data_IF_605114833327
#
_entry.id   IF_605114833327
#
_cell.length_a   1.000
_cell.length_b   1.000
_cell.length_c   1.000
_cell.angle_alpha   90.00
_cell.angle_beta   90.00
_cell.angle_gamma   90.00
#
_symmetry.space_group_name_H-M   'P 1'
#
loop_
_entity.id
_entity.type
_entity.pdbx_description
1 polymer ?
#
# COMPACT_ATOMS: atom_id res chain seq x y z
N UNK A 1 -7.49 10.02 12.41
CA UNK A 1 -6.57 9.95 12.99
C UNK A 1 -6.06 11.08 13.69
N UNK A 2 -5.81 12.10 12.82
CA UNK A 2 -5.17 13.33 13.27
C UNK A 2 -6.18 14.03 13.84
N UNK A 3 -6.76 13.98 13.76
CA UNK A 3 -8.39 15.07 14.66
C UNK A 3 -8.81 13.87 15.57
N UNK A 4 -8.41 13.01 15.54
CA UNK A 4 -9.03 12.09 16.99
C UNK A 4 -10.24 11.68 16.89
N UNK A 5 -10.63 11.85 15.67
CA UNK A 5 -11.90 11.36 15.15
C UNK A 5 -12.39 9.49 15.16
N UNK A 6 -11.42 9.20 14.66
CA UNK A 6 -11.02 7.42 14.77
C UNK A 6 -10.77 7.10 15.56
N UNK A 7 -11.31 6.25 16.71
CA UNK A 7 -10.59 5.79 17.76
C UNK A 7 -10.06 4.45 18.04
N UNK A 8 -10.24 3.51 16.75
CA UNK A 8 -9.70 2.11 16.87
C UNK A 8 -9.45 1.84 14.81
N UNK A 9 -8.41 1.37 14.84
CA UNK A 9 -8.01 0.65 13.80
C UNK A 9 -7.77 -1.08 13.47
N UNK A 10 -8.34 -1.51 12.71
CA UNK A 10 -8.08 -3.15 12.59
C UNK A 10 -7.51 -3.43 10.75
N UNK A 11 -6.26 -3.92 11.32
CA UNK A 11 -5.68 -4.30 9.79
C UNK A 11 -5.86 -5.92 9.32
N UNK A 12 -5.73 -5.64 8.19
CA UNK A 12 -5.87 -7.40 7.42
C UNK A 12 -4.88 -7.01 6.89
N UNK A 13 -3.93 -7.49 7.41
CA UNK A 13 -2.09 -7.46 6.86
C UNK A 13 -1.73 -6.22 7.10
N UNK A 14 -0.79 -5.90 6.13
CA UNK A 14 -0.36 -5.18 5.52
C UNK A 14 0.80 -4.51 5.99
N UNK A 15 1.77 -3.62 5.99
CA UNK A 15 2.85 -2.87 7.02
C UNK A 15 1.88 -1.24 6.46
N UNK A 16 0.65 -0.93 7.05
CA UNK A 16 0.13 0.05 6.89
C UNK A 16 0.37 1.71 7.34
N UNK A 17 1.24 1.58 8.20
CA UNK A 17 1.69 2.88 9.03
C UNK A 17 2.98 3.69 8.34
N UNK A 18 3.59 2.36 7.83
CA UNK A 18 5.08 2.55 6.78
C UNK A 18 4.40 3.07 5.51
N UNK A 19 3.48 2.66 5.03
CA UNK A 19 2.65 2.81 3.45
C UNK A 19 2.00 3.88 3.24
N UNK A 20 1.26 4.48 4.61
CA UNK A 20 0.95 5.86 4.34
C UNK A 20 2.11 7.15 4.55
N UNK A 21 1.48 8.31 3.59
CA UNK A 21 2.11 9.62 3.52
C UNK A 21 2.34 10.10 5.03
N UNK A 22 3.06 11.02 5.38
CA UNK A 22 3.72 11.85 6.49
C UNK A 22 3.83 11.03 7.66
N UNK A 23 4.73 10.48 7.58
CA UNK A 23 5.38 9.99 8.84
C UNK A 23 5.29 10.19 10.04
N UNK A 24 6.10 11.63 10.10
CA UNK A 24 6.04 12.04 11.68
C UNK A 24 4.99 12.49 11.93
N UNK A 25 3.94 13.38 11.37
CA UNK A 25 2.51 13.28 11.52
C UNK A 25 1.66 12.60 12.26
N UNK A 26 1.98 11.43 11.46
CA UNK A 26 0.90 9.81 11.29
C UNK A 26 1.40 9.01 12.48
N UNK A 27 2.66 8.48 12.38
CA UNK A 27 3.12 7.99 14.12
C UNK A 27 2.61 8.78 14.98
N UNK A 28 2.89 10.02 15.49
CA UNK A 28 2.14 10.59 16.99
C UNK A 28 0.73 10.18 16.83
N UNK A 29 -0.06 10.62 15.93
CA UNK A 29 -1.42 10.32 15.58
C UNK A 29 -1.95 9.11 15.70
N UNK A 30 -1.16 7.60 15.57
CA UNK A 30 -1.42 6.29 15.44
C UNK A 30 -1.35 6.36 17.09
N UNK A 31 -0.43 6.82 17.47
CA UNK A 31 -0.19 6.35 19.62
C UNK A 31 -1.29 7.08 19.84
N UNK A 32 -1.87 8.12 19.82
CA UNK A 32 -3.49 8.70 20.17
C UNK A 32 -4.47 7.59 20.24
N UNK A 33 -4.45 6.31 19.17
CA UNK A 33 -5.89 5.99 18.76
C UNK A 33 -6.06 4.95 20.37
N UNK A 34 -7.42 4.57 20.68
CA UNK A 34 -7.84 4.03 21.98
C UNK A 34 -7.48 2.19 21.57
N UNK A 35 -7.39 1.79 20.55
CA UNK A 35 -7.52 0.55 19.80
C UNK A 35 -6.76 0.37 18.03
N UNK A 36 -5.68 -0.41 18.17
CA UNK A 36 -5.24 -0.94 17.41
C UNK A 36 -5.33 -2.67 17.46
N UNK A 37 -5.87 -3.17 16.33
CA UNK A 37 -5.61 -4.67 15.71
C UNK A 37 -4.79 -4.72 14.70
N UNK A 38 -3.80 -5.88 14.72
CA UNK A 38 -3.07 -6.20 13.56
C UNK A 38 -3.10 -7.68 13.01
N UNK A 39 -4.25 -8.07 11.86
CA UNK A 39 -3.84 -9.35 12.41
C UNK A 39 -2.85 -10.10 10.70
N UNK A 40 -1.87 -10.80 11.29
CA UNK A 40 -0.54 -10.09 10.31
C UNK A 40 -0.26 -11.91 10.29
N UNK A 41 0.95 -12.20 9.22
CA UNK A 41 1.88 -13.31 8.77
C UNK A 41 2.86 -13.06 9.20
N UNK A 42 3.74 -12.21 9.29
CA UNK A 42 4.92 -11.94 10.31
C UNK A 42 4.79 -9.78 10.49
N UNK A 43 5.73 -9.70 11.25
CA UNK A 43 6.08 -8.90 11.89
C UNK A 43 6.21 -7.62 11.23
N UNK A 44 6.31 -6.38 11.47
CA UNK A 44 6.24 -5.30 10.67
C UNK A 44 6.32 -3.76 11.27
N UNK A 45 6.40 -2.69 10.83
CA UNK A 45 6.55 -1.47 11.49
C UNK A 45 5.66 -1.10 12.03
N UNK A 46 4.39 -1.65 11.35
CA UNK A 46 2.99 -0.78 12.36
C UNK A 46 2.77 -1.76 13.45
N UNK A 47 3.66 -2.91 13.62
CA UNK A 47 3.48 -3.52 14.87
C UNK A 47 3.89 -2.88 15.98
N UNK A 48 4.90 -1.70 15.80
CA UNK A 48 5.64 -1.01 16.49
C UNK A 48 5.06 0.19 17.12
N UNK A 49 4.20 0.81 16.05
CA UNK A 49 3.82 2.07 16.17
C UNK A 49 1.77 1.23 16.65
N UNK A 50 1.50 1.75 17.81
CA UNK A 50 0.61 1.14 18.52
C UNK A 50 -0.13 1.92 18.97
N UNK A 51 -1.41 1.72 19.07
CA UNK A 51 -2.21 2.61 19.94
C UNK A 51 -2.05 2.39 21.59
N UNK A 52 -3.31 2.89 22.06
CA UNK A 52 -2.99 2.59 23.83
C UNK A 52 -3.29 1.50 24.25
N UNK A 53 -4.18 0.52 23.54
CA UNK A 53 -4.42 -0.95 23.25
C UNK A 53 -3.82 -1.54 22.18
N UNK A 54 -3.15 -2.73 22.09
CA UNK A 54 -2.94 -3.16 20.48
C UNK A 54 -3.01 -5.11 21.04
N UNK A 55 -3.39 -5.62 19.57
CA UNK A 55 -3.23 -6.21 19.27
C UNK A 55 -3.12 -7.22 18.32
N UNK A 56 -1.77 -8.14 18.68
CA UNK A 56 -1.29 -9.05 17.52
C UNK A 56 -2.17 -10.35 17.14
N UNK A 57 -2.86 -10.58 16.02
CA UNK A 57 -3.29 -11.70 15.62
C UNK A 57 -2.87 -12.40 14.99
N UNK A 58 -1.69 -13.36 15.58
CA UNK A 58 -0.93 -14.16 13.92
C UNK A 58 -2.08 -15.04 12.77
N UNK A 59 -1.79 -14.98 11.75
CA UNK A 59 -3.13 -15.66 10.98
C UNK A 59 -2.04 -16.48 9.93
N UNK A 60 -2.81 -17.22 9.29
CA UNK A 60 -2.29 -18.67 8.46
C UNK A 60 -2.01 -17.69 7.28
N UNK A 61 -0.96 -17.63 6.33
CA UNK A 61 0.43 -17.06 4.98
C UNK A 61 -0.64 -18.02 4.07
N UNK A 62 -0.61 -17.29 3.09
CA UNK A 62 -0.97 -18.12 1.78
C UNK A 62 -0.94 -19.44 1.45
N UNK A 63 0.61 -19.26 1.73
CA UNK A 63 1.13 -20.92 1.57
C UNK A 63 0.85 -21.61 2.64
N UNK A 64 0.20 -21.78 3.44
CA UNK A 64 -0.11 -22.46 4.58
C UNK A 64 -1.34 -23.25 4.19
N UNK A 65 -1.60 -24.61 4.83
CA UNK A 65 -2.73 -25.08 4.76
C UNK A 65 -3.40 -24.93 5.90
N UNK A 66 -4.89 -24.47 5.28
CA UNK A 66 -6.18 -25.04 6.42
C UNK A 66 -7.03 -26.00 6.28
N UNK A 67 -6.77 -27.00 7.02
CA UNK A 67 -7.39 -27.81 7.41
C UNK A 67 -8.74 -27.65 8.18
N UNK A 68 -9.91 -27.85 7.76
CA UNK A 68 -11.19 -27.43 8.10
C UNK A 68 -12.06 -29.13 8.48
N UNK A 69 -11.88 -29.61 9.28
CA UNK A 69 -12.94 -30.96 9.72
C UNK A 69 -11.98 -32.19 8.61
N UNK A 70 -10.60 -32.06 8.19
CA UNK A 70 -10.16 -32.97 7.61
C UNK A 70 -10.25 -32.70 6.02
N UNK A 71 -10.68 -31.37 5.55
CA UNK A 71 -10.65 -31.02 4.26
C UNK A 71 -9.95 -29.65 4.30
N UNK A 72 -8.72 -29.53 3.60
CA UNK A 72 -8.31 -28.28 2.70
C UNK A 72 -8.93 -27.65 1.84
N UNK A 73 -9.37 -25.98 2.75
CA UNK A 73 -9.44 -24.96 2.33
C UNK A 73 -8.48 -24.02 1.35
N UNK A 74 -9.33 -23.29 1.03
CA UNK A 74 -8.43 -23.11 -0.03
C UNK A 74 -8.97 -21.45 -0.61
N UNK A 75 -8.57 -20.06 -1.30
CA UNK A 75 -8.70 -18.97 -1.40
C UNK A 75 -8.62 -18.66 -2.67
N UNK A 76 -9.44 -17.61 -3.55
CA UNK A 76 -9.46 -17.25 -4.37
C UNK A 76 -8.82 -16.06 -4.76
N UNK A 77 -8.00 -15.86 -5.75
CA UNK A 77 -7.24 -14.65 -6.65
C UNK A 77 -7.89 -13.99 -7.79
N UNK A 78 -7.84 -12.80 -7.88
CA UNK A 78 -7.57 -12.31 -9.07
C UNK A 78 -6.30 -11.43 -9.74
N UNK A 79 -6.21 -11.42 -11.00
CA UNK A 79 -5.20 -11.56 -11.70
C UNK A 79 -5.43 -9.77 -12.62
N UNK A 80 -4.59 -9.32 -12.99
CA UNK A 80 -4.47 -8.45 -14.16
C UNK A 80 -5.31 -7.93 -14.88
N UNK A 81 -5.62 -9.95 -15.62
CA UNK A 81 -6.53 -9.61 -16.78
C UNK A 81 -8.06 -10.09 -16.04
N UNK A 82 -8.07 -9.98 -15.01
CA UNK A 82 -9.70 -10.18 -14.77
C UNK A 82 -10.09 -11.71 -14.75
N UNK A 83 -8.91 -12.43 -14.70
CA UNK A 83 -9.33 -13.79 -14.07
C UNK A 83 -8.87 -14.11 -12.55
N UNK A 84 -10.04 -15.05 -12.19
CA UNK A 84 -9.98 -15.59 -11.06
C UNK A 84 -9.81 -17.04 -11.06
N UNK A 85 -9.14 -17.36 -10.15
CA UNK A 85 -8.06 -19.20 -9.87
C UNK A 85 -7.86 -19.15 -8.17
N UNK A 86 -8.51 -20.53 -8.13
CA UNK A 86 -7.92 -20.91 -6.64
C UNK A 86 -6.70 -20.85 -6.30
N UNK A 87 -6.30 -20.55 -4.97
CA UNK A 87 -4.80 -20.83 -4.31
C UNK A 87 -5.39 -21.90 -3.23
N UNK A 88 -4.70 -22.49 -3.42
CA UNK A 88 -4.63 -23.84 -2.10
C UNK A 88 -3.25 -23.86 -1.35
N UNK A 89 -3.33 -23.30 -0.21
CA UNK A 89 -1.46 -23.67 0.41
C UNK A 89 -2.04 -25.01 0.64
N UNK A 90 -0.24 -25.14 0.83
CA UNK A 90 0.20 -26.59 0.74
C UNK A 90 1.38 -26.85 1.57
N UNK A 91 1.95 -25.66 2.50
CA UNK A 91 3.15 -25.90 3.14
C UNK A 91 2.26 -25.97 4.64
N UNK A 92 3.08 -26.77 5.64
CA UNK A 92 2.77 -26.92 7.09
C UNK A 92 2.75 -25.21 8.00
N UNK A 93 1.60 -24.93 8.57
CA UNK A 93 1.28 -23.74 9.48
C UNK A 93 2.79 -24.08 9.97
N UNK A 94 3.29 -22.67 10.64
CA UNK A 94 4.45 -22.21 11.27
C UNK A 94 4.15 -22.42 12.89
N UNK A 95 2.79 -22.62 13.51
CA UNK A 95 2.11 -22.79 14.55
C UNK A 95 0.75 -23.81 14.42
N UNK A 96 0.09 -24.51 15.42
CA UNK A 96 -0.77 -25.27 15.72
C UNK A 96 -2.16 -24.08 16.01
N UNK A 97 -1.38 -23.25 16.24
CA UNK A 97 -2.06 -22.18 16.98
C UNK A 97 -2.87 -20.91 16.01
N UNK A 98 -2.19 -20.87 14.61
CA UNK A 98 -2.60 -19.84 13.91
C UNK A 98 -3.88 -20.01 13.76
N UNK A 99 -4.53 -19.42 12.90
CA UNK A 99 -6.17 -19.06 12.65
C UNK A 99 -6.07 -18.45 10.97
N UNK A 100 -7.11 -18.86 10.44
CA UNK A 100 -7.38 -18.35 9.04
C UNK A 100 -7.75 -17.16 9.22
N UNK A 101 -7.72 -15.97 8.31
CA UNK A 101 -8.00 -14.55 8.51
C UNK A 101 -9.31 -14.56 8.37
N UNK A 102 -10.32 -15.59 7.61
CA UNK A 102 -11.69 -15.64 7.60
C UNK A 102 -11.99 -15.87 9.28
N UNK A 103 -11.47 -16.92 9.93
CA UNK A 103 -11.71 -17.34 10.92
C UNK A 103 -11.50 -16.32 12.28
N UNK A 104 -10.74 -15.69 11.37
CA UNK A 104 -11.06 -14.29 13.21
C UNK A 104 -11.57 -13.58 12.70
N UNK A 105 -11.70 -12.71 11.56
CA UNK A 105 -12.54 -11.83 11.32
C UNK A 105 -14.18 -12.39 11.90
N UNK A 106 -14.51 -14.00 11.27
CA UNK A 106 -15.55 -14.42 12.11
C UNK A 106 -15.84 -14.72 13.24
N UNK A 107 -14.73 -14.75 14.18
CA UNK A 107 -14.52 -14.69 15.30
C UNK A 107 -14.93 -13.41 16.32
N UNK A 108 -14.34 -12.46 15.81
CA UNK A 108 -14.30 -10.96 15.97
C UNK A 108 -16.32 -10.68 15.73
N UNK A 109 -16.68 -11.14 14.49
CA UNK A 109 -18.30 -10.63 14.64
C UNK A 109 -19.01 -11.37 14.93
N UNK A 110 -18.70 -12.68 15.57
CA UNK A 110 -19.36 -13.27 16.29
C UNK A 110 -19.55 -12.89 17.89
N UNK A 111 -18.29 -12.48 18.41
CA UNK A 111 -18.02 -12.29 19.76
C UNK A 111 -18.38 -10.66 19.77
N UNK A 112 -19.40 -9.86 18.80
CA UNK A 112 -19.35 -8.46 18.79
C UNK A 112 -20.87 -8.04 18.36
N UNK A 113 -21.20 -8.79 17.68
CA UNK A 113 -22.60 -8.90 17.20
C UNK A 113 -23.46 -9.66 17.39
N UNK A 114 -24.86 -9.16 17.72
CA UNK A 114 -26.25 -9.78 18.30
C UNK A 114 -26.20 -11.06 17.31
N UNK A 115 -26.57 -12.52 17.70
CA UNK A 115 -27.24 -13.34 17.35
C UNK A 115 -27.70 -12.81 16.40
N UNK A 116 -27.98 -13.59 14.84
CA UNK A 116 -29.04 -13.31 13.90
C UNK A 116 -29.35 -14.40 13.05
N UNK A 117 -30.23 -14.98 12.37
CA UNK A 117 -30.68 -16.29 12.30
C UNK A 117 -29.70 -16.60 10.70
N UNK A 118 -29.36 -15.76 9.93
CA UNK A 118 -28.48 -15.28 8.97
C UNK A 118 -27.25 -15.78 8.73
N UNK A 119 -26.26 -15.18 9.96
CA UNK A 119 -25.07 -14.84 10.15
C UNK A 119 -24.49 -16.48 10.62
N UNK A 120 -24.28 -17.50 9.96
CA UNK A 120 -23.69 -18.62 10.24
C UNK A 120 -22.29 -18.36 10.12
N UNK A 121 -21.59 -17.86 10.83
CA UNK A 121 -20.08 -17.84 11.38
C UNK A 121 -18.98 -18.69 11.12
N UNK A 122 -19.48 -19.84 11.66
CA UNK A 122 -19.28 -20.97 12.42
C UNK A 122 -19.29 -21.90 10.92
N UNK A 123 -19.71 -21.83 10.30
CA UNK A 123 -20.46 -22.66 8.94
C UNK A 123 -19.74 -22.17 7.49
N UNK A 124 -19.91 -20.66 7.62
CA UNK A 124 -18.86 -19.89 6.80
C UNK A 124 -17.04 -20.41 7.44
N UNK A 125 -17.00 -20.33 8.59
CA UNK A 125 -15.17 -20.86 9.06
C UNK A 125 -15.35 -22.13 8.87
N UNK A 126 -15.79 -22.96 8.55
CA UNK A 126 -15.96 -24.93 7.96
C UNK A 126 -15.71 -24.69 6.77
N UNK A 127 -16.43 -24.16 5.87
CA UNK A 127 -16.49 -24.12 4.43
C UNK A 127 -16.18 -22.82 3.59
N UNK A 128 -15.14 -22.50 3.13
CA UNK A 128 -14.95 -21.43 2.57
C UNK A 128 -15.51 -21.33 1.34
N UNK A 129 -16.04 -22.25 0.58
CA UNK A 129 -16.97 -22.62 -0.34
C UNK A 129 -18.10 -22.15 0.23
N UNK A 130 -19.28 -21.69 1.09
CA UNK A 130 -20.05 -21.63 1.27
C UNK A 130 -19.97 -19.39 1.68
N UNK A 131 -19.09 -18.78 1.96
CA UNK A 131 -18.60 -17.98 1.30
C UNK A 131 -18.09 -17.21 -0.04
N UNK A 132 -17.99 -18.14 -0.89
CA UNK A 132 -18.06 -17.64 -2.03
C UNK A 132 -19.34 -17.87 -2.91
N UNK A 133 -20.76 -18.92 -2.27
CA UNK A 133 -21.80 -18.74 -2.94
C UNK A 133 -22.70 -17.93 -2.24
N UNK A 134 -22.00 -16.90 -1.08
CA UNK A 134 -23.01 -15.60 -0.76
C UNK A 134 -22.47 -14.54 -1.96
N UNK A 135 -21.05 -14.77 -2.42
CA UNK A 135 -20.83 -14.10 -3.08
C UNK A 135 -21.04 -13.94 -4.60
N UNK A 136 -21.66 -14.90 -5.16
CA UNK A 136 -22.15 -15.41 -6.22
C UNK A 136 -23.60 -15.24 -6.18
N UNK A 137 -24.44 -15.26 -4.62
CA UNK A 137 -25.53 -14.82 -4.56
C UNK A 137 -26.03 -13.65 -4.85
N UNK A 138 -24.91 -12.41 -4.47
CA UNK A 138 -25.09 -11.38 -4.15
C UNK A 138 -24.51 -10.45 -5.61
N UNK A 139 -23.41 -11.59 -6.59
CA UNK A 139 -23.69 -10.89 -7.77
C UNK A 139 -23.22 -11.86 -8.97
N UNK A 140 -24.58 -12.56 -9.28
CA UNK A 140 -24.20 -13.66 -10.10
C UNK A 140 -24.27 -13.49 -11.07
N UNK A 141 -23.76 -12.63 -11.89
CA UNK A 141 -23.72 -12.20 -13.29
C UNK A 141 -21.80 -12.51 -13.26
N UNK A 142 -21.55 -11.64 -12.48
CA UNK A 142 -19.83 -11.73 -12.50
C UNK A 142 -19.19 -13.30 -11.76
N UNK A 143 -20.04 -13.88 -10.62
CA UNK A 143 -19.45 -14.86 -10.15
C UNK A 143 -20.23 -16.07 -9.84
N UNK A 144 -21.03 -15.96 -11.02
CA UNK A 144 -22.05 -17.84 -11.24
C UNK A 144 -20.77 -18.80 -11.20
N UNK A 145 -21.54 -20.12 -10.73
CA UNK A 145 -20.57 -21.05 -10.40
C UNK A 145 -19.50 -20.87 -10.09
N UNK A 146 -19.37 -20.12 -8.62
CA UNK A 146 -17.84 -19.51 -8.54
C UNK A 146 -17.09 -20.87 -8.08
N UNK A 147 -17.52 -21.95 -7.40
CA UNK A 147 -16.47 -22.63 -6.60
C UNK A 147 -16.69 -23.71 -7.95
N UNK A 148 -17.51 -23.87 -8.96
CA UNK A 148 -17.20 -24.94 -10.00
C UNK A 148 -16.33 -24.41 -11.03
N UNK A 149 -16.01 -23.02 -11.20
CA UNK A 149 -15.21 -22.38 -12.41
C UNK A 149 -14.10 -22.08 -11.55
N UNK A 150 -13.44 -21.76 -10.10
CA UNK A 150 -12.45 -20.80 -10.03
C UNK A 150 -11.08 -21.76 -10.03
N UNK A 151 -10.85 -23.27 -10.16
CA UNK A 151 -10.23 -24.63 -10.39
C UNK A 151 -10.11 -25.01 -11.97
N UNK A 152 -10.94 -24.89 -12.42
CA UNK A 152 -10.68 -24.81 -14.21
C UNK A 152 -9.42 -24.31 -14.31
N UNK A 153 -8.50 -24.71 -15.51
CA UNK A 153 -7.28 -23.88 -15.91
C UNK A 153 -8.07 -22.96 -16.55
N UNK A 154 -6.63 -22.26 -16.11
CA UNK A 154 -6.92 -20.30 -16.28
C UNK A 154 -7.40 -20.10 -15.38
N UNK A 155 -8.61 -20.36 -14.34
CA UNK A 155 -9.98 -20.02 -13.46
C UNK A 155 -10.94 -19.84 -14.62
N UNK A 156 -11.35 -18.67 -14.13
CA UNK A 156 -12.79 -17.67 -15.06
C UNK A 156 -12.38 -16.73 -15.07
N UNK A 157 -13.03 -16.11 -15.95
CA UNK A 157 -13.05 -14.38 -16.62
C UNK A 157 -13.95 -13.90 -15.99
N UNK A 158 -13.53 -12.32 -15.20
CA UNK A 158 -14.98 -11.86 -14.49
C UNK A 158 -15.46 -11.11 -15.11
N UNK A 159 -15.10 -10.37 -16.32
CA UNK A 159 -15.39 -9.54 -17.12
C UNK A 159 -14.59 -8.36 -17.22
N UNK A 160 -14.96 -7.76 -18.35
CA UNK A 160 -14.10 -6.00 -18.71
C UNK A 160 -15.74 -5.75 -19.54
N UNK A 161 -16.03 -4.58 -19.24
CA UNK A 161 -17.42 -3.97 -19.95
C UNK A 161 -16.72 -3.15 -20.83
N UNK A 162 -15.37 -2.32 -20.53
CA UNK A 162 -14.76 -1.51 -21.28
C UNK A 162 -14.51 -2.06 -22.57
N UNK A 163 -13.71 -3.16 -22.28
CA UNK A 163 -13.40 -4.23 -23.87
C UNK A 163 -14.40 -4.17 -24.41
N UNK A 164 -15.20 -4.48 -24.07
CA UNK A 164 -17.16 -5.15 -24.62
C UNK A 164 -17.64 -3.34 -25.10
N UNK A 165 -17.19 -2.21 -24.92
CA UNK A 165 -17.93 -0.92 -25.09
C UNK A 165 -18.56 -1.11 -24.66
N UNK A 166 -18.72 -1.38 -23.85
CA UNK A 166 -20.19 -1.56 -22.30
C UNK A 166 -19.83 -0.32 -21.63
N UNK A 167 -20.82 1.08 -22.23
CA UNK A 167 -20.72 1.87 -20.96
C UNK A 167 -21.30 1.93 -20.45
N UNK A 168 -20.96 1.91 -18.89
CA UNK A 168 -21.88 2.19 -17.70
C UNK A 168 -21.86 3.51 -17.39
N UNK A 169 -22.77 4.49 -17.92
CA UNK A 169 -22.99 5.82 -18.11
C UNK A 169 -24.20 6.07 -17.95
N UNK A 170 -24.82 7.75 -17.89
CA UNK A 170 -26.47 7.31 -17.86
C UNK A 170 -26.70 7.61 -19.92
N UNK A 171 -26.01 8.17 -20.68
CA UNK A 171 -26.47 7.94 -22.17
C UNK A 171 -25.76 6.59 -22.89
N UNK A 172 -24.96 5.72 -22.12
CA UNK A 172 -24.30 4.65 -22.73
C UNK A 172 -23.33 4.18 -23.22
N UNK A 173 -22.46 5.84 -23.25
CA UNK A 173 -21.63 5.75 -24.12
C UNK A 173 -20.59 6.23 -23.58
N UNK A 174 -19.27 6.54 -24.02
CA UNK A 174 -17.64 6.69 -23.88
C UNK A 174 -17.92 8.35 -23.39
N UNK A 175 -17.87 8.91 -21.98
CA UNK A 175 -17.66 10.30 -21.81
C UNK A 175 -16.27 10.94 -22.00
N UNK A 176 -16.25 11.87 -22.85
CA UNK A 176 -14.94 12.61 -22.92
C UNK A 176 -15.10 13.98 -21.95
N UNK A 177 -13.49 13.81 -21.57
CA UNK A 177 -13.85 15.41 -20.76
C UNK A 177 -12.23 15.79 -21.43
N UNK A 178 -11.92 17.09 -21.01
CA UNK A 178 -10.91 17.97 -21.48
C UNK A 178 -10.38 18.24 -20.88
N UNK A 179 -8.81 18.19 -20.30
CA UNK A 179 -7.97 18.42 -19.26
C UNK A 179 -8.49 20.09 -19.14
N UNK A 180 -8.63 20.67 -17.47
CA UNK A 180 -8.55 22.25 -17.07
C UNK A 180 -7.21 22.52 -16.71
N UNK A 181 -6.34 21.61 -16.43
CA UNK A 181 -5.04 22.19 -16.27
C UNK A 181 -4.02 21.06 -17.31
N UNK A 182 -2.47 22.17 -17.68
CA UNK A 182 -1.79 21.42 -18.22
C UNK A 182 -0.82 20.07 -17.40
N UNK A 183 -0.75 20.61 -15.64
CA UNK A 183 -0.18 19.41 -14.63
C UNK A 183 -1.35 19.48 -13.54
N UNK A 184 -1.53 18.39 -13.28
CA UNK A 184 -2.31 18.03 -11.99
C UNK A 184 -1.58 18.09 -10.86
N UNK A 185 -0.43 18.81 -10.56
CA UNK A 185 0.53 18.86 -9.19
C UNK A 185 -0.02 19.64 -8.68
N UNK A 186 -0.94 20.53 -8.99
CA UNK A 186 -1.40 21.83 -8.38
C UNK A 186 -0.46 22.27 -7.18
N UNK A 187 0.57 22.25 -7.58
CA UNK A 187 2.09 23.18 -6.52
C UNK A 187 3.09 23.42 -7.58
N UNK A 188 2.78 24.81 -7.70
CA UNK A 188 4.01 25.13 -8.83
C UNK A 188 5.31 25.34 -8.51
N UNK A 189 6.08 25.36 -9.58
CA UNK A 189 7.08 25.73 -9.80
C UNK A 189 8.05 26.73 -8.70
N UNK A 190 8.57 26.99 -8.13
CA UNK A 190 9.07 28.37 -7.30
C UNK A 190 10.64 28.26 -7.51
N UNK A 191 11.38 28.93 -7.06
CA UNK A 191 13.25 29.12 -7.12
C UNK A 191 13.86 28.05 -6.22
N UNK A 192 14.68 26.73 -6.64
CA UNK A 192 15.12 25.97 -5.96
C UNK A 192 14.13 24.80 -4.99
N UNK A 193 12.49 24.85 -6.33
CA UNK A 193 11.69 23.71 -5.64
C UNK A 193 12.21 22.55 -6.36
N UNK A 194 12.05 21.15 -6.25
CA UNK A 194 11.80 20.10 -7.17
C UNK A 194 10.79 19.70 -6.91
N UNK A 195 10.51 18.77 -7.69
CA UNK A 195 8.97 17.73 -7.85
C UNK A 195 9.57 16.26 -7.32
N UNK A 196 9.27 16.15 -6.58
CA UNK A 196 9.75 14.09 -5.66
C UNK A 196 8.86 12.97 -6.84
N UNK A 197 10.01 12.51 -7.32
CA UNK A 197 8.93 11.05 -7.51
C UNK A 197 9.03 9.95 -6.85
N UNK A 198 8.40 9.24 -5.92
CA UNK A 198 8.67 8.37 -4.91
C UNK A 198 8.35 6.73 -6.52
N UNK A 199 9.85 5.77 -5.36
CA UNK A 199 9.84 4.39 -6.90
C UNK A 199 10.26 3.72 -6.08
N UNK A 200 10.13 2.08 -6.24
CA UNK A 200 10.22 0.61 -6.32
C UNK A 200 11.66 0.60 -7.23
N UNK A 201 12.51 -0.25 -6.34
CA UNK A 201 13.56 -1.05 -6.97
C UNK A 201 12.51 -2.44 -7.34
N UNK A 202 13.33 -3.21 -8.03
CA UNK A 202 13.23 -4.43 -8.56
C UNK A 202 12.70 -5.59 -7.42
N UNK A 203 13.72 -5.79 -6.53
CA UNK A 203 13.97 -6.49 -5.55
C UNK A 203 12.82 -5.88 -4.24
N UNK A 204 12.15 -5.16 -4.62
CA UNK A 204 11.12 -5.08 -3.48
C UNK A 204 9.29 -5.39 -3.97
N UNK A 205 8.63 -5.85 -2.66
CA UNK A 205 7.26 -5.50 -3.33
C UNK A 205 6.56 -4.48 -2.22
N UNK A 206 5.95 -3.74 -2.87
CA UNK A 206 5.40 -2.61 -1.76
C UNK A 206 6.35 -1.98 -0.69
N UNK A 207 6.21 -2.11 0.80
CA UNK A 207 6.95 -1.68 1.86
C UNK A 207 7.96 -3.10 2.03
N UNK A 208 7.81 -3.92 1.34
CA UNK A 208 9.05 -5.12 2.00
C UNK A 208 10.16 -5.47 1.20
N UNK A 209 11.34 -5.14 1.30
CA UNK A 209 12.53 -4.90 0.96
C UNK A 209 13.31 -6.60 0.79
N UNK A 210 13.44 -6.96 -0.44
CA UNK A 210 13.54 -8.36 -0.27
C UNK A 210 15.34 -8.09 -0.66
N UNK A 211 15.59 -7.13 -1.11
CA UNK A 211 17.31 -6.64 -1.26
C UNK A 211 17.39 -5.47 -1.80
N UNK A 212 18.76 -4.96 -1.62
CA UNK A 212 19.07 -3.62 -1.80
C UNK A 212 19.88 -3.34 -3.05
N UNK A 213 19.68 -4.24 -4.03
CA UNK A 213 20.10 -4.43 -5.65
C UNK A 213 18.58 -3.44 -6.24
N UNK A 214 19.07 -2.19 -7.43
CA UNK A 214 17.96 -2.43 -7.93
C UNK A 214 19.08 -1.95 -9.39
N UNK A 215 18.62 -3.52 -9.89
CA UNK A 215 19.25 -4.00 -10.96
C UNK A 215 18.56 -2.82 -12.16
N UNK A 216 17.84 -2.69 -12.05
CA UNK A 216 17.04 -2.02 -13.61
C UNK A 216 17.20 -0.24 -13.49
N UNK A 217 18.18 0.04 -12.35
CA UNK A 217 18.87 1.75 -12.60
C UNK A 217 20.24 1.08 -12.23
N UNK A 218 21.16 0.02 -12.17
CA UNK A 218 22.37 0.11 -11.66
C UNK A 218 23.19 0.29 -10.73
N UNK A 219 22.23 0.26 -9.10
CA UNK A 219 22.58 0.62 -8.18
C UNK A 219 22.74 -0.63 -7.08
N UNK A 220 23.40 -0.17 -5.95
CA UNK A 220 24.00 -1.51 -5.09
C UNK A 220 23.72 -0.86 -3.64
N UNK A 221 23.77 -1.40 -2.62
CA UNK A 221 23.81 -1.22 -1.26
C UNK A 221 22.80 -0.28 -0.20
N UNK A 222 22.74 0.58 -1.22
CA UNK A 222 22.01 2.27 -0.90
C UNK A 222 20.30 2.25 -1.37
N UNK A 223 19.51 2.56 -0.42
CA UNK A 223 18.29 3.00 -0.48
C UNK A 223 18.62 4.49 -0.45
N UNK A 224 19.59 5.18 0.54
CA UNK A 224 19.07 6.81 1.02
C UNK A 224 19.97 6.68 -0.34
N UNK A 225 19.19 7.27 -1.53
CA UNK A 225 19.69 8.06 -2.33
C UNK A 225 18.74 9.07 -2.91
N UNK A 226 19.02 10.54 -3.39
CA UNK A 226 18.53 11.39 -4.40
C UNK A 226 18.82 11.15 -5.88
N UNK A 227 18.45 10.52 -6.87
CA UNK A 227 18.19 10.32 -7.97
C UNK A 227 18.11 12.18 -8.75
N UNK A 228 19.06 12.74 -9.57
CA UNK A 228 19.11 13.88 -10.12
C UNK A 228 19.34 14.55 -11.22
N UNK A 229 18.96 14.71 -12.42
CA UNK A 229 19.33 15.53 -13.62
C UNK A 229 21.07 16.06 -13.27
N UNK A 230 22.25 15.54 -13.86
CA UNK A 230 23.13 16.15 -14.25
C UNK A 230 23.01 17.84 -14.33
N UNK A 231 22.61 18.00 -15.19
CA UNK A 231 22.41 19.40 -15.53
C UNK A 231 21.76 20.21 -14.03
N UNK A 232 20.22 19.78 -13.18
CA UNK A 232 20.21 20.23 -12.24
C UNK A 232 21.44 20.24 -10.95
N UNK A 233 22.01 19.05 -11.06
CA UNK A 233 23.50 18.47 -10.25
C UNK A 233 24.19 20.04 -10.59
N UNK A 234 24.40 20.53 -11.59
CA UNK A 234 25.54 21.69 -11.91
C UNK A 234 24.72 22.85 -11.39
N UNK A 235 23.75 23.24 -11.81
CA UNK A 235 22.81 24.53 -11.35
C UNK A 235 23.14 24.54 -10.14
N UNK A 236 22.69 23.43 -9.06
CA UNK A 236 22.54 23.56 -7.92
C UNK A 236 24.18 23.41 -7.09
N UNK A 237 24.67 23.23 -7.79
CA UNK A 237 26.79 22.80 -7.41
C UNK A 237 27.06 21.54 -6.83
N UNK A 238 26.21 20.83 -6.56
CA UNK A 238 25.79 19.50 -6.64
C UNK A 238 27.00 18.75 -6.79
N UNK A 239 27.96 17.27 -6.24
CA UNK A 239 28.67 16.43 -6.51
C UNK A 239 28.31 15.10 -6.34
N UNK A 240 28.39 14.31 -7.73
CA UNK A 240 27.80 12.80 -7.16
C UNK A 240 28.43 12.19 -5.70
N UNK A 241 27.91 11.69 -5.06
CA UNK A 241 28.47 10.59 -4.12
C UNK A 241 28.28 11.89 -2.55
N UNK A 242 28.03 13.26 -2.69
CA UNK A 242 27.55 14.20 -1.43
C UNK A 242 26.17 13.59 -0.48
N UNK A 243 26.48 13.92 0.45
CA UNK A 243 25.48 13.70 1.39
C UNK A 243 24.40 15.29 1.48
N UNK A 244 23.40 15.25 1.00
CA UNK A 244 22.04 15.87 1.37
C UNK A 244 20.78 15.09 2.03
N UNK A 245 19.99 16.64 2.41
CA UNK A 245 18.67 16.59 3.53
C UNK A 245 17.53 16.91 2.10
N UNK A 246 16.72 16.03 2.16
CA UNK A 246 15.54 16.76 1.44
C UNK A 246 14.19 17.18 2.56
N UNK A 247 14.04 18.40 2.14
CA UNK A 247 12.99 19.09 2.67
C UNK A 247 11.89 19.04 1.97
N UNK A 248 10.90 18.88 2.94
CA UNK A 248 8.96 19.11 2.26
C UNK A 248 8.93 20.64 1.95
N UNK A 249 8.32 21.04 1.05
CA UNK A 249 8.02 22.42 0.41
C UNK A 249 6.54 22.70 0.12
N UNK A 250 5.56 22.28 0.56
CA UNK A 250 4.19 22.15 0.38
C UNK A 250 3.65 23.19 1.06
N UNK A 251 4.42 24.50 1.51
CA UNK A 251 3.66 25.45 2.34
C UNK A 251 2.28 25.50 3.17
N UNK A 252 2.38 24.05 3.99
CA UNK A 252 1.59 23.61 4.77
C UNK A 252 1.66 24.44 6.21
N UNK A 253 2.90 24.55 6.98
CA UNK A 253 3.46 24.68 8.14
C UNK A 253 4.15 23.61 8.69
N UNK A 254 3.90 22.43 8.16
CA UNK A 254 4.86 21.30 8.73
C UNK A 254 6.26 21.15 8.10
N UNK A 255 7.07 20.93 9.07
CA UNK A 255 8.31 20.24 9.19
C UNK A 255 8.81 18.98 8.38
N UNK A 256 8.90 18.70 7.31
CA UNK A 256 9.22 17.26 6.70
C UNK A 256 10.89 16.88 6.26
N UNK A 257 11.29 16.41 6.58
CA UNK A 257 12.82 16.60 6.28
C UNK A 257 13.14 14.71 6.46
N UNK A 258 14.08 14.35 4.74
CA UNK A 258 14.92 12.92 4.68
C UNK A 258 16.54 13.09 4.46
N UNK A 259 17.21 13.06 5.72
CA UNK A 259 18.13 13.28 6.20
C UNK A 259 19.08 12.56 5.36
N UNK A 260 20.20 12.41 4.76
CA UNK A 260 21.56 11.87 4.18
C UNK A 260 21.59 11.01 3.02
N UNK A 261 20.72 11.25 2.29
CA UNK A 261 20.62 11.04 1.04
C UNK A 261 21.91 10.93 0.15
N UNK A 262 22.46 10.36 -0.14
CA UNK A 262 23.40 10.29 -1.62
C UNK A 262 23.03 11.09 -2.67
N UNK A 263 23.66 12.17 -3.61
CA UNK A 263 23.54 12.18 -4.67
C UNK A 263 23.70 11.36 -5.64
N UNK A 264 22.89 10.80 -6.35
CA UNK A 264 23.32 10.07 -7.42
C UNK A 264 22.14 10.31 -8.59
N UNK A 265 23.43 11.04 -10.16
CA UNK A 265 23.16 10.79 -11.45
C UNK A 265 22.00 10.15 -11.93
N UNK A 266 21.06 10.82 -12.25
CA UNK A 266 20.14 10.06 -12.92
C UNK A 266 19.77 10.77 -13.96
N UNK A 267 19.10 10.19 -15.25
CA UNK A 267 18.65 10.69 -16.58
C UNK A 267 17.06 10.82 -16.14
N UNK A 268 16.54 12.07 -15.18
CA UNK A 268 15.30 12.82 -15.22
C UNK A 268 14.95 13.86 -15.60
N UNK A 269 13.95 14.51 -15.93
CA UNK A 269 13.78 16.09 -16.57
C UNK A 269 13.69 16.61 -15.51
N UNK A 270 14.27 18.04 -15.74
CA UNK A 270 15.12 19.67 -14.84
C UNK A 270 13.76 19.00 -13.94
N UNK A 271 13.97 20.02 -12.56
CA UNK A 271 13.56 20.42 -11.83
C UNK A 271 12.62 18.89 -11.44
N UNK A 272 13.13 17.95 -11.66
CA UNK A 272 12.78 16.60 -10.67
C UNK A 272 13.70 15.85 -10.01
N UNK A 273 13.37 15.42 -8.83
CA UNK A 273 14.58 14.61 -8.33
C UNK A 273 13.38 12.73 -7.72
N UNK A 274 14.68 11.83 -8.32
CA UNK A 274 14.01 10.46 -7.62
C UNK A 274 14.46 9.89 -5.93
N UNK A 275 13.49 9.58 -5.43
CA UNK A 275 14.20 8.75 -4.33
C UNK A 275 13.33 7.37 -4.37
N UNK A 276 13.44 6.29 -3.36
CA UNK A 276 12.50 5.12 -3.04
C UNK A 276 11.28 5.17 -1.95
N UNK A 277 10.76 4.61 -2.20
CA UNK A 277 9.74 4.30 -1.58
C UNK A 277 10.03 2.71 -0.67
N UNK A 278 9.48 2.64 0.22
CA UNK A 278 8.65 3.95 1.56
C UNK A 278 9.76 5.23 2.41
N UNK A 279 10.67 5.30 2.00
CA UNK A 279 11.77 6.24 2.58
C UNK A 279 11.22 7.55 2.61
N UNK A 280 11.21 7.53 1.18
CA UNK A 280 10.38 9.04 1.22
C UNK A 280 8.90 9.40 1.33
N UNK A 281 8.13 8.58 1.87
CA UNK A 281 6.62 8.61 2.30
C UNK A 281 6.59 10.07 3.16
N UNK A 282 8.23 10.25 3.90
CA UNK A 282 7.80 10.79 5.07
C UNK A 282 8.14 12.58 3.91
N UNK A 283 7.84 12.73 2.91
CA UNK A 283 7.71 14.05 2.53
C UNK A 283 6.47 14.23 1.89
N UNK A 284 5.88 13.18 1.75
CA UNK A 284 4.35 13.20 0.98
C UNK A 284 3.62 13.59 2.19
N UNK A 285 2.45 14.94 2.05
CA UNK A 285 2.22 15.94 2.58
C UNK A 285 0.70 15.08 2.89
N UNK A 286 -0.47 15.13 3.95
CA UNK A 286 -1.47 14.60 4.15
C UNK A 286 -2.30 14.88 3.25
N UNK A 287 -2.47 16.46 2.87
CA UNK A 287 -3.54 17.04 1.88
C UNK A 287 -3.27 16.69 0.36
N UNK A 288 -2.20 16.59 0.31
CA UNK A 288 -1.49 16.27 -0.93
C UNK A 288 -2.02 15.19 -1.47
N UNK A 289 -3.03 15.20 -2.20
CA UNK A 289 -4.22 14.14 -2.69
C UNK A 289 -4.72 14.33 -3.89
N UNK A 290 -5.14 13.51 -4.96
CA UNK A 290 -6.22 13.75 -5.96
C UNK A 290 -8.06 13.89 -5.45
N UNK A 291 -8.37 14.84 -5.70
CA UNK A 291 -9.47 15.57 -5.00
C UNK A 291 -10.83 14.38 -5.21
N UNK A 292 -10.94 13.75 -5.96
CA UNK A 292 -11.66 12.79 -6.14
C UNK A 292 -11.35 11.44 -5.21
N UNK A 293 -10.69 10.68 -5.50
CA UNK A 293 -10.16 9.19 -5.36
C UNK A 293 -9.38 9.28 -3.93
N UNK A 294 -9.15 10.60 -3.18
CA UNK A 294 -8.07 11.02 -2.08
C UNK A 294 -6.68 10.26 -2.60
N UNK A 295 -6.18 9.75 -3.66
CA UNK A 295 -4.83 8.60 -3.63
C UNK A 295 -3.92 9.91 -3.56
N UNK A 296 -2.80 9.67 -2.56
CA UNK A 296 -1.93 10.72 -2.21
C UNK A 296 -0.69 10.89 -3.49
N UNK A 297 -0.58 12.10 -3.61
CA UNK A 297 0.12 12.67 -4.79
C UNK A 297 1.91 12.71 -4.66
N UNK A 298 2.15 10.97 -4.39
CA UNK A 298 2.99 10.45 -4.33
C UNK A 298 4.32 10.66 -5.53
N UNK A 299 4.15 11.40 -6.51
CA UNK A 299 4.80 11.03 -8.11
C UNK A 299 5.20 12.96 -8.83
N UNK A 300 4.76 13.60 -7.58
CA UNK A 300 5.36 15.23 -7.93
C UNK A 300 5.34 15.92 -6.67
N UNK A 301 6.00 15.48 -5.44
CA UNK A 301 5.69 16.19 -4.37
C UNK A 301 7.04 17.20 -4.27
N UNK A 302 6.41 18.38 -3.49
CA UNK A 302 7.37 19.50 -3.77
C UNK A 302 8.24 19.64 -2.69
N UNK A 303 9.55 19.40 -3.07
CA UNK A 303 11.30 19.21 -2.12
C UNK A 303 11.64 20.56 -2.42
N UNK A 304 12.51 20.32 -1.43
CA UNK A 304 14.14 21.38 -1.71
C UNK A 304 15.06 21.03 -1.13
N UNK A 305 16.20 20.76 -1.62
CA UNK A 305 17.22 20.37 -1.48
C UNK A 305 18.08 21.40 -0.65
N UNK A 306 18.89 20.93 0.43
CA UNK A 306 20.06 21.28 1.31
C UNK A 306 20.84 20.59 1.44
N UNK A 307 22.06 20.85 1.42
CA UNK A 307 23.48 20.30 2.02
C UNK A 307 23.35 19.63 3.65
N UNK A 308 23.57 18.45 3.54
CA UNK A 308 23.85 17.27 4.47
C UNK A 308 24.82 18.31 5.98
N UNK A 309 24.46 18.94 7.24
CA UNK A 309 25.38 19.16 8.04
C UNK A 309 26.23 17.76 8.49
N UNK A 310 27.44 17.58 8.30
CA UNK A 310 27.93 16.94 9.44
C UNK A 310 27.84 16.67 10.93
N UNK A 311 27.54 15.48 11.16
CA UNK A 311 27.21 15.63 12.20
C UNK A 311 28.69 15.56 12.91
N UNK A 312 28.76 16.82 13.28
CA UNK A 312 30.47 17.20 14.88
C UNK A 312 30.13 15.78 15.46
N UNK A 313 31.50 15.24 15.79
CA UNK A 313 31.52 13.83 16.03
C UNK A 313 31.50 14.91 17.97
N UNK A 314 30.63 13.70 18.58
CA UNK A 314 30.67 14.48 19.91
C UNK A 314 32.02 13.86 20.89
#
# INVERSE_FOLDING_TARGET
>A
MCEGTVRAFVSLGGNFVRAIPDRDVMEPAWAGQALTVYIATKLNRSHLVHGRASYLLPCLARSEQDLQAGAAQSVSMEDSFSHIYGSIGRRKPASEHLRSELAIVAGLAKATLPAHPKWQWDAWTADYGRVRDLIEQTWPEMFGHYNARMFQPGGFYRGNPARERVWKTDSGKAQFTTPTVLSALGVGDAPGRFHLITMRSNDQFNTTIYGFSDRLRGLEGARAILLINPADMQCQGLREGQLVDLLGDADDGATRVVAGLTVTPFNLPDGCVGGYYPEMNALVPLWYHDQASKTPASKGVPVRIRAHADAQPA
#
